data_IF_404286934839
#
_entry.id   IF_404286934839
#
_cell.length_a   1.000
_cell.length_b   1.000
_cell.length_c   1.000
_cell.angle_alpha   90.00
_cell.angle_beta   90.00
_cell.angle_gamma   90.00
#
_symmetry.space_group_name_H-M   'P 1'
#
loop_
_entity.id
_entity.type
_entity.pdbx_description
1 polymer ?
#
# COMPACT_ATOMS: atom_id res chain seq x y z
N UNK A 1 2.50 28.06 -3.24
CA UNK A 1 2.10 27.14 -4.38
C UNK A 1 2.00 25.86 -3.56
N UNK A 2 0.75 25.00 -3.90
CA UNK A 2 0.64 23.66 -3.78
C UNK A 2 1.55 22.68 -4.82
N UNK A 3 1.91 21.84 -4.05
CA UNK A 3 2.05 20.55 -5.09
C UNK A 3 1.46 19.45 -5.11
N UNK A 4 1.30 19.35 -5.97
CA UNK A 4 0.30 17.50 -6.10
C UNK A 4 0.90 16.75 -4.84
N UNK A 5 0.56 16.18 -4.02
CA UNK A 5 1.36 14.74 -2.78
C UNK A 5 1.91 13.69 -3.57
N UNK A 6 3.29 13.48 -2.97
CA UNK A 6 4.04 12.84 -4.20
C UNK A 6 3.75 11.40 -3.35
N UNK A 7 3.08 10.86 -2.58
CA UNK A 7 2.50 9.37 -2.38
C UNK A 7 2.20 8.45 -3.43
N UNK A 8 1.05 9.09 -4.36
CA UNK A 8 1.17 8.22 -5.28
C UNK A 8 2.13 7.53 -6.51
N UNK A 9 2.90 8.64 -6.82
CA UNK A 9 4.45 8.35 -7.51
C UNK A 9 4.59 8.02 -6.49
N UNK A 10 5.12 7.26 -5.22
CA UNK A 10 5.96 7.12 -4.44
C UNK A 10 5.81 5.40 -4.37
N UNK A 11 4.48 5.43 -3.75
CA UNK A 11 3.82 3.78 -4.51
C UNK A 11 3.91 3.68 -5.73
N UNK A 12 3.93 4.21 -7.05
CA UNK A 12 4.05 3.48 -8.47
C UNK A 12 5.67 3.00 -8.33
N UNK A 13 6.59 3.87 -7.75
CA UNK A 13 7.74 3.86 -8.21
C UNK A 13 8.34 2.34 -7.33
N UNK A 14 7.47 2.27 -6.16
CA UNK A 14 8.21 1.20 -4.94
C UNK A 14 7.53 -0.45 -5.79
N UNK A 15 6.53 0.14 -6.19
CA UNK A 15 5.24 -1.15 -6.82
C UNK A 15 6.60 -1.50 -8.23
N UNK A 16 6.99 -0.62 -8.93
CA UNK A 16 7.49 -1.47 -10.07
C UNK A 16 8.98 -1.76 -9.74
N UNK A 17 9.62 -1.00 -8.22
CA UNK A 17 10.83 -1.66 -8.22
C UNK A 17 10.97 -3.32 -7.80
N UNK A 18 10.03 -3.19 -6.77
CA UNK A 18 9.33 -4.52 -6.17
C UNK A 18 9.32 -5.38 -7.35
N UNK A 19 8.62 -5.22 -8.44
CA UNK A 19 8.52 -6.40 -9.40
C UNK A 19 9.62 -6.48 -10.32
N UNK A 20 10.14 -5.50 -10.51
CA UNK A 20 11.76 -5.38 -11.34
C UNK A 20 12.81 -6.40 -10.68
N UNK A 21 12.46 -6.75 -9.03
CA UNK A 21 13.21 -8.02 -8.46
C UNK A 21 12.51 -8.38 -8.60
N UNK A 22 11.60 -8.93 -9.00
CA UNK A 22 10.89 -10.64 -8.53
C UNK A 22 10.41 -11.14 -7.31
N UNK A 23 10.16 -9.67 -6.69
CA UNK A 23 9.47 -10.03 -5.14
C UNK A 23 7.96 -9.33 -5.33
N UNK A 24 6.87 -9.87 -4.36
CA UNK A 24 5.80 -9.40 -4.71
C UNK A 24 5.45 -8.04 -3.36
N UNK A 25 4.97 -7.65 -4.29
CA UNK A 25 4.52 -6.20 -3.90
C UNK A 25 3.24 -6.32 -2.81
N UNK A 26 3.41 -5.78 -1.70
CA UNK A 26 2.15 -6.02 -0.47
C UNK A 26 1.90 -4.81 -0.04
N UNK A 27 0.58 -4.18 -0.06
CA UNK A 27 0.15 -2.95 0.37
C UNK A 27 -0.66 -3.14 1.38
N UNK A 28 -0.45 -2.42 2.63
CA UNK A 28 -1.08 -2.18 3.60
C UNK A 28 -2.12 -0.76 3.59
N UNK A 29 -3.19 -1.26 4.03
CA UNK A 29 -4.42 -0.27 3.66
C UNK A 29 -5.13 0.18 5.13
N UNK A 30 -5.70 1.33 5.21
CA UNK A 30 -6.06 1.72 6.55
C UNK A 30 -7.65 1.22 5.72
N UNK A 31 -8.16 0.52 6.22
CA UNK A 31 -9.83 -0.30 5.94
C UNK A 31 -10.78 0.43 6.52
N UNK A 32 -10.47 1.20 7.75
CA UNK A 32 -11.68 2.13 8.43
C UNK A 32 -12.05 3.49 7.53
N UNK A 33 -11.11 3.88 6.45
CA UNK A 33 -11.07 4.56 5.84
C UNK A 33 -12.85 4.60 4.86
N UNK A 34 -13.43 6.10 5.22
CA UNK A 34 -14.49 5.36 4.57
C UNK A 34 -14.72 4.92 2.82
N UNK A 35 -13.81 5.76 2.44
CA UNK A 35 -13.92 5.65 0.64
C UNK A 35 -12.80 3.98 0.55
N UNK A 36 -12.36 3.42 1.12
CA UNK A 36 -12.07 1.66 1.21
C UNK A 36 -13.29 0.69 1.11
N UNK A 37 -13.33 0.33 -0.11
CA UNK A 37 -13.55 -0.96 -0.75
C UNK A 37 -13.57 -1.87 -0.51
N UNK A 38 -13.38 -2.60 0.41
CA UNK A 38 -12.06 -4.06 0.51
C UNK A 38 -12.69 -4.87 0.76
N UNK A 39 -12.32 -6.81 0.76
CA UNK A 39 -13.21 -7.17 1.59
C UNK A 39 -13.28 -7.41 3.05
N UNK A 40 -15.08 -6.92 3.92
CA UNK A 40 -14.02 -6.91 4.79
C UNK A 40 -13.76 -8.18 6.17
N UNK A 41 -14.21 -9.59 5.53
CA UNK A 41 -13.48 -10.42 6.24
C UNK A 41 -12.24 -10.66 6.33
N UNK A 42 -11.57 -10.06 6.03
CA UNK A 42 -9.81 -10.29 5.43
C UNK A 42 -9.28 -8.83 6.57
N UNK A 43 -10.03 -8.11 6.96
CA UNK A 43 -9.77 -6.58 7.88
C UNK A 43 -9.61 -7.41 8.77
N UNK A 44 -8.20 -6.71 9.59
CA UNK A 44 -7.59 -6.76 11.06
C UNK A 44 -7.11 -5.77 12.09
N UNK A 45 -7.85 -5.33 12.84
CA UNK A 45 -7.35 -3.80 13.70
C UNK A 45 -7.90 -2.99 12.42
N UNK A 46 -8.86 -3.01 11.60
CA UNK A 46 -8.86 -1.85 10.79
C UNK A 46 -7.99 -1.64 9.96
N UNK A 47 -7.06 -2.77 9.30
CA UNK A 47 -6.17 -2.51 8.08
C UNK A 47 -6.36 -3.96 7.56
N UNK A 48 -5.77 -3.83 6.20
CA UNK A 48 -5.88 -5.06 5.11
C UNK A 48 -4.35 -5.02 4.79
N UNK A 49 -3.46 -6.49 4.10
CA UNK A 49 -2.57 -6.56 3.65
C UNK A 49 -3.13 -6.91 1.99
N UNK A 50 -2.66 -6.44 1.11
CA UNK A 50 -3.11 -6.80 -0.24
C UNK A 50 -2.38 -6.99 -1.18
N UNK A 51 -2.29 -7.99 -1.79
CA UNK A 51 -1.19 -8.50 -2.66
C UNK A 51 -1.31 -7.65 -3.98
N UNK A 52 -0.59 -7.20 -4.33
CA UNK A 52 -0.58 -6.70 -5.63
C UNK A 52 0.53 -6.97 -7.06
N UNK A 53 0.90 -8.02 -6.79
CA UNK A 53 1.70 -8.95 -7.91
C UNK A 53 0.77 -9.08 -8.93
N UNK A 54 1.41 -9.40 -10.21
CA UNK A 54 0.64 -8.93 -11.37
C UNK A 54 -0.31 -10.53 -11.60
N UNK A 55 0.48 -11.76 -10.68
CA UNK A 55 -0.35 -12.88 -10.97
C UNK A 55 -1.52 -13.32 -9.99
N UNK A 56 -2.12 -12.08 -8.87
CA UNK A 56 -2.52 -12.05 -7.95
C UNK A 56 -3.69 -11.55 -8.57
N UNK A 57 -4.12 -10.17 -9.52
CA UNK A 57 -5.00 -9.23 -9.85
C UNK A 57 -4.92 -8.74 -10.80
N UNK A 58 -5.92 -8.17 -11.13
CA UNK A 58 -6.65 -7.53 -12.68
C UNK A 58 -6.81 -6.51 -12.39
N UNK A 59 -6.58 -5.82 -14.02
CA UNK A 59 -6.80 -4.32 -14.04
C UNK A 59 -6.32 -3.50 -12.73
N UNK A 60 -5.39 -3.24 -12.74
CA UNK A 60 -4.94 -2.64 -12.21
C UNK A 60 -4.38 -1.65 -12.14
N UNK A 61 -4.81 -0.64 -11.69
CA UNK A 61 -4.95 0.92 -11.84
C UNK A 61 -4.62 1.91 -10.69
N UNK A 62 -3.23 2.47 -10.72
CA UNK A 62 -3.03 3.39 -9.43
C UNK A 62 -2.77 4.90 -10.18
N UNK A 63 -3.71 5.75 -10.02
CA UNK A 63 -4.21 6.90 -10.14
C UNK A 63 -3.22 7.67 -9.00
N UNK A 64 -3.53 9.26 -9.20
CA UNK A 64 -3.21 10.15 -8.09
C UNK A 64 -3.65 10.25 -6.65
N UNK A 65 -5.47 9.68 -7.17
CA UNK A 65 -6.57 9.62 -6.00
C UNK A 65 -6.61 8.73 -5.23
N UNK A 66 -6.92 7.24 -6.18
CA UNK A 66 -6.96 6.12 -5.53
C UNK A 66 -6.47 4.68 -6.27
N UNK A 67 -6.53 3.48 -5.74
CA UNK A 67 -5.90 2.53 -6.59
C UNK A 67 -7.25 1.57 -6.51
N UNK A 68 -7.39 0.76 -7.81
CA UNK A 68 -8.49 0.07 -7.90
C UNK A 68 -7.57 -1.08 -8.64
N UNK A 69 -8.41 -2.25 -8.56
CA UNK A 69 -7.69 -3.88 -8.95
C UNK A 69 -9.13 -4.87 -8.66
N UNK A 70 -8.95 -5.74 -9.67
CA UNK A 70 -10.21 -7.36 -9.23
C UNK A 70 -8.99 -7.75 -8.70
N UNK A 71 -9.50 -8.61 -7.55
CA UNK A 71 -8.85 -10.02 -7.32
C UNK A 71 -9.85 -10.73 -6.64
N UNK A 72 -9.08 -11.96 -6.78
CA UNK A 72 -10.13 -13.29 -6.11
C UNK A 72 -9.85 -13.53 -4.53
N UNK A 73 -10.89 -13.55 -3.79
CA UNK A 73 -11.01 -13.80 -2.30
C UNK A 73 -11.77 -14.46 -2.11
N UNK A 74 -10.95 -15.90 -1.82
CA UNK A 74 -11.94 -17.48 -1.55
C UNK A 74 -12.77 -17.55 -2.67
N UNK A 75 -12.14 -17.53 -3.85
CA UNK A 75 -12.81 -18.23 -5.38
C UNK A 75 -13.51 -16.81 -6.25
N UNK A 76 -13.67 -16.19 -4.77
CA UNK A 76 -14.48 -15.18 -5.89
C UNK A 76 -14.07 -13.91 -6.47
N UNK A 77 -14.68 -13.11 -7.57
CA UNK A 77 -13.87 -12.43 -7.89
C UNK A 77 -14.20 -11.05 -7.38
N UNK A 78 -13.31 -10.08 -6.70
CA UNK A 78 -14.01 -8.84 -6.07
C UNK A 78 -13.56 -7.31 -6.59
N UNK A 79 -14.31 -6.45 -6.62
CA UNK A 79 -13.57 -5.10 -7.10
C UNK A 79 -13.11 -4.53 -5.43
N UNK A 80 -11.80 -4.26 -6.19
CA UNK A 80 -10.80 -3.34 -4.68
C UNK A 80 -10.85 -2.27 -5.17
N UNK A 81 -11.12 -0.85 -4.08
CA UNK A 81 -10.41 0.28 -4.39
C UNK A 81 -10.30 0.67 -3.30
N UNK A 82 -9.52 1.71 -2.69
CA UNK A 82 -9.47 2.76 -1.72
C UNK A 82 -8.55 4.00 -2.43
N UNK A 83 -8.54 5.35 -0.94
CA UNK A 83 -7.67 6.18 -1.53
C UNK A 83 -6.42 5.91 -1.39
N UNK A 84 -5.45 6.70 -2.41
CA UNK A 84 -4.18 6.50 -1.87
C UNK A 84 -3.86 7.05 -0.78
N UNK A 85 -4.64 8.03 -0.12
CA UNK A 85 -4.52 8.21 1.62
C UNK A 85 -4.47 7.19 2.62
N UNK A 86 -4.78 6.40 1.96
CA UNK A 86 -5.66 5.23 2.86
C UNK A 86 -4.09 4.21 2.73
N UNK A 87 -3.22 4.38 1.92
CA UNK A 87 -2.38 3.42 2.13
C UNK A 87 -1.02 3.73 3.12
N UNK A 88 -0.83 2.58 3.52
CA UNK A 88 0.13 2.98 4.88
C UNK A 88 1.43 2.63 4.60
N UNK A 89 1.38 2.08 4.14
CA UNK A 89 2.52 0.90 3.46
C UNK A 89 3.05 0.25 2.29
N UNK A 90 4.05 0.37 1.43
CA UNK A 90 4.29 -0.90 0.77
C UNK A 90 5.73 -1.56 0.36
N UNK A 91 5.54 -2.63 0.53
CA UNK A 91 6.81 -3.23 0.84
C UNK A 91 6.75 -4.70 0.25
N UNK A 92 8.06 -5.33 0.04
CA UNK A 92 8.30 -6.16 -0.77
C UNK A 92 7.64 -7.83 0.36
N UNK A 93 6.88 -8.46 0.34
CA UNK A 93 6.85 -9.35 0.79
C UNK A 93 7.94 -10.36 1.52
N UNK A 94 8.84 -10.39 0.44
CA UNK A 94 10.07 -11.56 0.53
C UNK A 94 11.31 -10.93 1.44
N UNK A 95 10.94 -9.62 1.79
CA UNK A 95 11.65 -8.88 2.85
C UNK A 95 11.69 -8.00 3.69
N UNK A 96 10.51 -7.35 3.44
CA UNK A 96 9.82 -6.42 4.46
C UNK A 96 10.43 -5.15 3.53
N UNK A 97 11.44 -5.04 2.39
CA UNK A 97 11.74 -3.78 2.18
C UNK A 97 10.21 -2.67 1.58
N UNK A 98 10.43 -1.73 1.63
CA UNK A 98 9.62 -0.88 1.33
C UNK A 98 9.50 0.44 2.01
N UNK A 99 8.33 1.50 1.80
CA UNK A 99 8.36 2.48 2.31
C UNK A 99 7.14 2.58 3.37
N UNK A 100 6.92 3.36 4.40
CA UNK A 100 5.94 3.29 5.45
C UNK A 100 5.31 4.62 5.37
N UNK A 101 4.05 5.08 4.65
CA UNK A 101 3.96 6.66 5.04
C UNK A 101 2.98 6.99 6.03
N UNK A 102 2.93 6.18 7.09
CA UNK A 102 1.68 6.33 8.29
C UNK A 102 0.39 6.47 7.91
N UNK A 103 -0.50 6.94 8.91
CA UNK A 103 -1.60 7.15 8.60
C UNK A 103 -1.69 8.96 8.93
N UNK A 104 -0.90 9.62 8.44
CA UNK A 104 -0.40 11.18 8.48
C UNK A 104 -0.87 12.00 10.09
N UNK A 105 -1.53 11.33 10.60
CA UNK A 105 -2.04 11.93 11.75
C UNK A 105 -0.80 11.21 13.13
N UNK A 106 -0.69 10.42 13.29
CA UNK A 106 -0.04 9.48 14.26
C UNK A 106 1.46 10.64 14.23
N UNK A 107 1.39 9.98 14.54
CA UNK A 107 2.36 10.56 15.12
C UNK A 107 3.29 9.89 14.91
N UNK A 108 3.52 10.54 15.48
CA UNK A 108 4.49 9.96 14.75
C UNK A 108 5.74 8.96 15.30
N UNK A 109 5.76 8.66 15.71
CA UNK A 109 6.41 8.38 15.88
C UNK A 109 7.49 7.68 15.72
N UNK A 110 7.73 7.90 16.05
CA UNK A 110 8.80 7.31 15.86
C UNK A 110 9.92 6.91 15.83
N UNK A 111 9.81 6.83 15.44
CA UNK A 111 10.65 6.12 15.45
C UNK A 111 11.79 5.55 15.51
N UNK A 112 11.76 6.21 15.50
CA UNK A 112 12.24 5.32 15.25
C UNK A 112 12.96 4.91 15.70
N UNK A 113 13.39 5.20 15.31
CA UNK A 113 14.33 4.48 15.18
C UNK A 113 14.85 4.43 14.91
N UNK A 114 15.21 4.12 14.48
CA UNK A 114 15.61 3.93 14.68
C UNK A 114 16.24 3.39 14.01
N UNK A 115 16.69 3.74 14.02
CA UNK A 115 16.78 3.68 13.37
C UNK A 115 17.78 3.73 12.25
N UNK A 116 17.40 3.84 12.52
CA UNK A 116 18.02 4.01 11.91
C UNK A 116 18.29 4.12 11.13
N UNK A 117 18.05 4.34 11.16
CA UNK A 117 17.59 4.53 10.25
C UNK A 117 17.80 4.59 9.48
N UNK A 118 17.59 4.52 9.09
CA UNK A 118 17.40 5.04 8.39
C UNK A 118 17.16 4.90 7.98
N UNK A 119 17.63 5.39 7.54
CA UNK A 119 17.62 5.83 7.24
C UNK A 119 18.26 6.09 6.65
N UNK A 120 17.81 6.59 5.86
CA UNK A 120 18.03 6.46 5.05
C UNK A 120 18.31 6.10 4.52
N UNK A 121 18.07 6.25 4.37
CA UNK A 121 18.28 6.71 3.55
C UNK A 121 18.78 6.68 2.95
N UNK A 122 19.22 6.76 3.00
CA UNK A 122 19.67 6.46 2.90
C UNK A 122 19.99 6.76 2.47
#
# INVERSE_FOLDING_TARGET
MDMTPNQPYLIRALYEWIIDNDMTPYVLVNAENEFAHVPRQYVDNGKIVLNLAPSAINNLEMGNDHISFNARFSGKDTSVVFPVAAVLAIYAKENGQGMVFGDGETEPTPPKPDKPNLRVVK
#
